data_IF_922715610530
#
_entry.id   IF_922715610530
#
_cell.length_a   1.000
_cell.length_b   1.000
_cell.length_c   1.000
_cell.angle_alpha   90.00
_cell.angle_beta   90.00
_cell.angle_gamma   90.00
#
_symmetry.space_group_name_H-M   'P 1'
#
loop_
_entity.id
_entity.type
_entity.pdbx_description
1 polymer ?
#
# COMPACT_ATOMS: atom_id res chain seq x y z
N UNK A 1 -9.97 -11.25 -7.41
CA UNK A 1 -9.71 -12.44 -6.25
C UNK A 1 -8.28 -12.11 -5.45
N UNK A 2 -8.59 -11.84 -3.91
CA UNK A 2 -7.11 -11.56 -3.39
C UNK A 2 -6.02 -12.40 -3.03
N UNK A 3 -5.19 -12.10 -3.42
CA UNK A 3 -4.05 -12.55 -2.89
C UNK A 3 -3.23 -12.93 -1.56
N UNK A 4 -3.05 -13.88 -1.59
CA UNK A 4 -2.70 -13.89 0.01
C UNK A 4 -1.16 -13.06 0.70
N UNK A 5 -0.44 -13.18 -0.71
CA UNK A 5 0.82 -12.58 -0.14
C UNK A 5 1.15 -11.20 -0.72
N UNK A 6 0.10 -10.82 -1.52
CA UNK A 6 0.36 -9.73 -2.42
C UNK A 6 -0.25 -8.16 -1.90
N UNK A 7 -1.93 -8.38 -1.30
CA UNK A 7 -2.96 -7.12 -1.63
C UNK A 7 -3.30 -7.68 0.05
N UNK A 8 -3.15 -6.12 0.30
CA UNK A 8 -3.77 -5.43 1.64
C UNK A 8 -4.87 -6.00 1.81
N UNK A 9 -5.02 -7.34 2.41
CA UNK A 9 -6.39 -7.73 2.78
C UNK A 9 -5.96 -8.39 4.40
N UNK A 10 -5.34 -7.87 5.29
CA UNK A 10 -4.75 -8.59 6.71
C UNK A 10 -3.79 -6.94 7.60
N UNK A 11 -4.81 -6.12 7.43
CA UNK A 11 -4.11 -4.94 7.73
C UNK A 11 -3.80 -3.99 6.84
N UNK A 12 -2.78 -2.79 7.37
CA UNK A 12 -2.20 -1.85 6.48
C UNK A 12 -1.07 -2.41 4.78
N UNK A 13 -0.89 -3.39 5.36
CA UNK A 13 0.59 -3.75 4.27
C UNK A 13 0.34 -5.34 3.76
N UNK A 14 0.79 -5.52 2.65
CA UNK A 14 0.72 -6.96 2.49
C UNK A 14 1.55 -7.81 3.20
N UNK A 15 1.31 -9.18 3.14
CA UNK A 15 2.30 -10.17 3.73
C UNK A 15 3.95 -10.21 3.55
N UNK A 16 4.07 -9.95 2.36
CA UNK A 16 5.80 -10.08 1.21
C UNK A 16 5.81 -9.01 2.06
N UNK A 17 5.68 -7.75 2.59
CA UNK A 17 6.47 -6.91 3.00
C UNK A 17 7.01 -7.10 4.17
N UNK A 18 5.83 -7.48 5.29
CA UNK A 18 5.94 -7.80 7.11
C UNK A 18 7.13 -8.79 6.52
N UNK A 19 6.65 -9.88 5.93
CA UNK A 19 7.68 -11.06 6.44
C UNK A 19 8.50 -11.41 5.29
N UNK A 20 8.85 -10.70 4.38
CA UNK A 20 9.93 -11.23 3.44
C UNK A 20 10.57 -12.10 3.25
N UNK A 21 11.16 -12.76 4.21
CA UNK A 21 12.19 -14.15 4.71
C UNK A 21 11.09 -15.26 4.84
N UNK A 22 9.82 -15.62 5.19
CA UNK A 22 8.74 -15.93 5.01
C UNK A 22 8.08 -15.95 3.20
N UNK A 23 7.81 -15.10 2.59
CA UNK A 23 7.55 -15.00 1.47
C UNK A 23 8.42 -15.22 0.84
N UNK A 24 10.12 -15.38 0.85
CA UNK A 24 11.35 -15.94 0.10
C UNK A 24 10.85 -17.41 0.48
N UNK A 25 10.42 -17.69 1.12
CA UNK A 25 10.10 -19.58 1.28
C UNK A 25 8.94 -20.16 1.23
N UNK A 26 8.21 -19.26 1.00
CA UNK A 26 6.77 -19.50 0.68
C UNK A 26 6.68 -20.55 -0.87
N UNK A 27 6.55 -21.51 -1.51
CA UNK A 27 6.18 -21.97 -2.31
C UNK A 27 5.19 -21.49 -3.23
N UNK A 28 3.96 -21.03 -2.69
CA UNK A 28 3.18 -20.31 -4.14
C UNK A 28 2.52 -18.73 -3.52
N UNK A 29 3.61 -18.14 -3.84
CA UNK A 29 3.49 -16.50 -3.95
C UNK A 29 2.19 -15.88 -4.34
N UNK A 30 1.53 -16.62 -5.16
CA UNK A 30 0.40 -16.02 -6.14
C UNK A 30 -0.81 -16.63 -5.75
N UNK A 31 -1.04 -17.25 -5.04
CA UNK A 31 -2.30 -18.07 -4.31
C UNK A 31 -3.32 -17.47 -3.43
N UNK A 32 -4.47 -17.16 -3.32
CA UNK A 32 -5.22 -16.39 -2.89
C UNK A 32 -5.55 -16.99 -1.70
N UNK A 33 -6.57 -16.12 -0.64
CA UNK A 33 -6.74 -16.36 0.94
C UNK A 33 -7.20 -17.79 0.34
N UNK A 34 -8.39 -17.88 -0.40
CA UNK A 34 -9.05 -18.61 -0.82
C UNK A 34 -8.83 -20.28 -0.38
N UNK A 35 -7.63 -19.90 -1.28
CA UNK A 35 -7.09 -21.36 -1.82
C UNK A 35 -6.08 -21.61 -0.55
N UNK A 36 -5.64 -20.58 -0.05
CA UNK A 36 -4.51 -20.91 0.83
C UNK A 36 -5.36 -21.24 2.71
N UNK A 37 -6.83 -20.95 2.94
CA UNK A 37 -7.46 -21.04 4.06
C UNK A 37 -8.39 -21.95 4.15
N UNK A 38 -8.16 -22.80 5.02
CA UNK A 38 -9.32 -23.75 5.30
C UNK A 38 -9.82 -24.09 6.68
N UNK A 39 -10.86 -24.76 7.21
CA UNK A 39 -11.29 -25.26 8.46
C UNK A 39 -10.12 -25.43 9.48
N UNK A 40 -8.99 -26.34 9.03
CA UNK A 40 -8.07 -26.84 9.81
C UNK A 40 -6.68 -26.19 10.01
N UNK A 41 -6.82 -24.77 9.05
CA UNK A 41 -5.74 -24.16 9.06
C UNK A 41 -5.38 -23.22 7.68
N UNK A 42 -4.30 -22.14 8.12
CA UNK A 42 -3.27 -21.82 6.81
C UNK A 42 -2.41 -23.26 5.85
N UNK A 43 -2.68 -23.35 4.74
CA UNK A 43 -1.67 -24.00 3.93
C UNK A 43 -0.58 -23.45 3.14
N UNK A 44 0.38 -23.62 4.05
CA UNK A 44 1.81 -23.07 4.02
C UNK A 44 2.50 -23.85 3.63
N UNK A 45 2.75 -23.75 2.50
CA UNK A 45 3.79 -25.09 1.69
C UNK A 45 5.41 -23.89 1.58
N UNK A 46 6.25 -24.38 2.49
CA UNK A 46 7.52 -23.87 2.08
C UNK A 46 8.59 -24.82 1.37
N UNK A 47 9.31 -24.16 0.44
CA UNK A 47 10.45 -24.59 -0.15
C UNK A 47 11.31 -25.63 0.42
N UNK A 48 11.81 -25.18 0.75
CA UNK A 48 12.95 -26.42 2.03
C UNK A 48 12.39 -25.84 3.43
N UNK A 49 13.00 -26.78 4.37
CA UNK A 49 12.88 -26.54 6.19
C UNK A 49 13.23 -25.54 6.46
N UNK A 50 12.91 -24.97 7.30
CA UNK A 50 13.39 -23.97 8.23
C UNK A 50 14.26 -24.16 8.95
N UNK A 51 14.93 -22.83 8.94
CA UNK A 51 16.47 -23.22 10.11
C UNK A 51 15.76 -22.35 11.22
N UNK A 52 16.96 -22.62 12.66
CA UNK A 52 16.24 -22.04 13.69
C UNK A 52 15.99 -21.16 14.33
N UNK A 53 16.96 -20.15 13.38
CA UNK A 53 16.21 -18.39 13.39
C UNK A 53 15.00 -18.44 12.28
N UNK A 54 14.86 -18.89 11.75
CA UNK A 54 13.57 -18.80 11.07
C UNK A 54 12.24 -18.95 11.78
N UNK A 55 12.03 -19.99 12.63
CA UNK A 55 11.07 -20.19 13.30
C UNK A 55 10.20 -19.63 14.41
N UNK A 56 11.17 -19.03 14.82
CA UNK A 56 10.40 -17.29 15.25
C UNK A 56 9.62 -16.44 14.59
N UNK A 57 10.56 -16.48 13.40
CA UNK A 57 9.67 -15.40 12.33
C UNK A 57 8.73 -16.04 11.90
N UNK A 58 8.24 -17.10 11.95
CA UNK A 58 6.94 -18.24 11.80
C UNK A 58 6.49 -18.29 12.02
N UNK A 59 6.40 -18.32 13.39
CA UNK A 59 5.70 -17.59 14.71
C UNK A 59 4.95 -16.82 14.44
N UNK A 60 5.80 -15.92 14.92
CA UNK A 60 4.93 -13.96 14.66
C UNK A 60 4.30 -14.31 13.36
N UNK A 61 4.75 -14.68 12.16
CA UNK A 61 3.42 -14.73 11.25
C UNK A 61 2.02 -15.28 11.55
N UNK A 62 1.98 -16.74 12.21
CA UNK A 62 0.74 -17.25 12.57
C UNK A 62 0.18 -16.59 13.34
N UNK A 63 0.95 -16.19 14.57
CA UNK A 63 0.05 -15.21 14.92
C UNK A 63 -0.59 -13.73 14.96
N UNK A 64 0.15 -13.58 13.63
CA UNK A 64 -0.54 -12.20 12.69
C UNK A 64 -1.82 -12.67 12.24
N UNK A 65 -2.10 -14.02 12.04
CA UNK A 65 -3.20 -14.52 11.35
C UNK A 65 -4.15 -15.14 12.02
N UNK A 66 -3.78 -15.25 13.32
CA UNK A 66 -4.87 -15.41 14.09
C UNK A 66 -6.41 -15.01 14.32
N UNK A 67 -5.83 -13.50 14.09
CA UNK A 67 -7.08 -12.55 13.91
C UNK A 67 -7.64 -12.43 12.93
N UNK A 68 -7.60 -13.59 11.79
CA UNK A 68 -8.23 -13.78 10.65
C UNK A 68 -9.76 -14.60 11.20
N UNK A 69 -11.06 -14.08 10.98
CA UNK A 69 -12.56 -14.96 11.02
C UNK A 69 -12.78 -15.45 10.34
N UNK A 70 -11.48 -15.81 9.14
CA UNK A 70 -12.39 -16.94 8.16
C UNK A 70 -12.75 -16.19 7.42
N UNK A 71 -13.22 -17.21 5.58
CA UNK A 71 -13.65 -16.56 4.51
C UNK A 71 -15.28 -16.23 4.97
N UNK A 72 -15.39 -14.74 4.23
CA UNK A 72 -17.43 -14.68 3.87
C UNK A 72 -17.95 -15.02 2.43
N UNK A 73 -19.14 -15.20 2.22
CA UNK A 73 -19.54 -15.97 0.85
C UNK A 73 -19.40 -14.01 0.39
N UNK A 74 -19.54 -14.29 -0.95
CA UNK A 74 -19.72 -13.35 -1.65
C UNK A 74 -18.37 -12.82 -2.57
N UNK A 75 -17.99 -11.89 -3.27
CA UNK A 75 -17.25 -11.62 -4.49
C UNK A 75 -16.14 -10.40 -3.53
N UNK A 76 -14.84 -10.83 -4.10
CA UNK A 76 -14.07 -10.09 -3.36
C UNK A 76 -14.29 -8.03 -3.67
N UNK A 77 -14.20 -7.22 -2.94
CA UNK A 77 -14.74 -6.08 -3.16
C UNK A 77 -13.41 -5.25 -2.66
N UNK A 78 -13.30 -4.13 -3.62
CA UNK A 78 -12.53 -3.37 -3.11
C UNK A 78 -12.86 -2.16 -2.06
N UNK A 79 -11.53 -1.99 -1.11
CA UNK A 79 -11.86 -0.79 -0.02
C UNK A 79 -11.11 -0.39 0.05
N UNK A 80 -11.52 1.35 0.35
CA UNK A 80 -10.54 1.93 0.45
C UNK A 80 -9.76 2.51 1.85
N UNK A 81 -8.51 2.30 1.97
CA UNK A 81 -8.42 2.45 3.46
C UNK A 81 -7.84 4.05 4.12
N UNK A 82 -7.99 4.77 3.19
CA UNK A 82 -7.72 6.43 3.80
C UNK A 82 -8.87 7.04 4.40
N UNK A 83 -9.88 6.16 4.55
CA UNK A 83 -10.89 6.54 5.03
C UNK A 83 -11.84 6.17 6.07
N UNK A 84 -12.53 6.08 7.34
CA UNK A 84 -12.95 5.38 8.10
C UNK A 84 -14.08 4.48 7.83
N UNK A 85 -14.58 4.48 6.29
CA UNK A 85 -15.71 3.71 6.30
C UNK A 85 -15.38 2.88 4.85
N UNK A 86 -14.69 2.35 4.23
CA UNK A 86 -13.77 1.75 3.57
C UNK A 86 -14.59 2.09 2.28
N UNK A 87 -15.36 2.91 2.11
CA UNK A 87 -15.95 3.24 0.44
C UNK A 87 -15.24 4.60 0.35
N UNK A 88 -15.17 4.36 -1.09
CA UNK A 88 -14.02 5.49 -1.84
C UNK A 88 -15.30 7.03 -2.13
N UNK A 89 -14.34 7.96 -1.34
CA UNK A 89 -15.28 9.23 -1.88
C UNK A 89 -14.15 9.92 -2.82
N UNK A 90 -15.02 10.76 -3.46
CA UNK A 90 -13.86 11.41 -4.42
C UNK A 90 -13.33 12.55 -3.87
N UNK A 91 -14.00 13.30 -2.57
CA UNK A 91 -13.30 14.04 -1.39
C UNK A 91 -12.26 13.71 -0.96
N UNK A 92 -12.21 12.16 -0.58
CA UNK A 92 -10.98 11.92 0.34
C UNK A 92 -10.33 11.16 -0.92
N UNK A 93 -10.21 11.05 -1.96
CA UNK A 93 -9.02 10.81 -2.81
C UNK A 93 -8.46 11.57 -3.31
N UNK A 94 -9.23 12.95 -3.81
CA UNK A 94 -8.60 14.76 -3.52
C UNK A 94 -7.39 14.76 -2.82
N UNK A 95 -7.80 14.75 -0.89
CA UNK A 95 -7.00 14.89 -0.35
C UNK A 95 -5.96 13.64 0.14
N UNK A 96 -5.99 12.43 -0.45
CA UNK A 96 -4.63 11.20 -0.77
C UNK A 96 -4.44 12.49 -1.71
N UNK A 97 -4.25 12.71 -2.90
CA UNK A 97 -3.46 12.88 -4.29
C UNK A 97 -2.83 14.37 -3.91
N UNK A 98 -3.54 14.83 -2.81
CA UNK A 98 -3.25 16.27 -2.37
C UNK A 98 -2.29 16.74 -1.16
N UNK A 99 -2.05 15.39 -0.78
CA UNK A 99 -0.83 15.48 0.10
C UNK A 99 0.62 15.57 0.05
N UNK A 100 0.63 16.91 -0.45
CA UNK A 100 1.62 17.58 -0.96
C UNK A 100 3.19 17.69 0.84
N UNK A 101 4.48 17.51 0.16
CA UNK A 101 4.93 17.40 1.22
C UNK A 101 4.80 18.20 1.99
N UNK A 102 5.13 18.81 3.77
CA UNK A 102 5.03 19.92 4.20
C UNK A 102 5.74 20.80 4.17
N UNK A 103 6.64 20.87 2.60
CA UNK A 103 7.35 21.96 2.19
C UNK A 103 6.91 22.52 1.58
N UNK A 104 5.93 21.92 0.13
CA UNK A 104 5.11 22.24 -0.63
C UNK A 104 4.16 23.40 -0.01
N UNK A 105 3.86 22.68 1.18
CA UNK A 105 2.21 23.54 1.64
C UNK A 105 2.88 24.89 1.81
N UNK A 106 4.13 24.98 2.61
CA UNK A 106 4.36 26.22 2.59
C UNK A 106 4.47 27.30 1.32
N UNK A 107 5.52 26.90 0.54
CA UNK A 107 5.66 27.21 -1.03
C UNK A 107 4.04 27.65 -2.01
N UNK A 108 2.99 26.85 -1.72
CA UNK A 108 1.92 26.69 -1.66
C UNK A 108 1.08 27.97 -1.60
N UNK A 109 1.89 28.48 -0.20
CA UNK A 109 0.51 29.52 0.69
C UNK A 109 1.40 30.40 -0.26
N UNK A 110 2.67 31.13 -0.34
CA UNK A 110 3.90 32.11 -0.73
C UNK A 110 3.43 32.23 -2.19
N UNK A 111 3.52 31.19 -2.65
CA UNK A 111 3.31 31.64 -4.40
C UNK A 111 1.55 32.03 -4.94
N UNK A 112 0.72 31.51 -4.29
CA UNK A 112 -0.81 32.07 -4.30
C UNK A 112 -1.19 33.41 -3.52
N UNK A 113 -0.60 33.53 -2.45
CA UNK A 113 -0.77 35.13 -1.62
C UNK A 113 0.03 36.26 -2.42
N UNK A 114 1.39 35.87 -3.25
CA UNK A 114 1.89 37.06 -3.96
C UNK A 114 0.76 37.30 -4.75
N UNK A 115 1.59 39.07 -4.60
CA UNK A 115 1.08 40.10 -5.44
C UNK A 115 1.47 39.70 -7.03
N UNK A 116 1.68 38.50 -7.56
CA UNK A 116 2.14 38.25 -9.07
C UNK A 116 1.24 37.68 -10.41
N UNK A 117 1.32 38.31 -11.44
CA UNK A 117 0.51 38.19 -12.43
C UNK A 117 0.21 36.15 -12.80
N UNK A 118 -1.26 35.80 -12.54
CA UNK A 118 -1.51 34.64 -12.27
C UNK A 118 -0.28 33.41 -13.54
N UNK A 119 -0.60 33.81 -14.65
CA UNK A 119 0.72 33.26 -15.59
C UNK A 119 2.20 33.04 -14.35
N UNK A 120 2.64 33.95 -14.03
CA UNK A 120 4.04 33.56 -12.87
C UNK A 120 3.45 32.56 -11.94
N UNK A 121 2.61 32.73 -11.16
CA UNK A 121 2.23 31.90 -10.17
C UNK A 121 2.28 30.42 -10.81
N UNK A 122 1.40 30.44 -12.23
CA UNK A 122 1.17 28.90 -12.19
C UNK A 122 2.42 28.47 -12.43
N UNK A 123 3.42 29.06 -13.49
CA UNK A 123 4.59 28.63 -13.56
C UNK A 123 5.66 28.00 -12.43
N UNK A 124 5.50 28.91 -11.88
CA UNK A 124 6.87 28.43 -10.35
C UNK A 124 5.94 27.78 -9.42
N UNK A 125 4.70 26.93 -9.62
CA UNK A 125 4.29 26.16 -8.91
C UNK A 125 4.24 24.65 -9.88
N UNK A 126 4.26 24.92 -11.22
CA UNK A 126 4.69 24.05 -12.07
C UNK A 126 5.90 23.13 -12.02
N UNK A 127 7.26 24.44 -11.47
CA UNK A 127 8.63 24.05 -11.26
C UNK A 127 8.64 23.98 -10.17
N UNK A 128 7.95 24.35 -8.83
CA UNK A 128 7.99 23.66 -7.79
C UNK A 128 7.53 22.25 -7.42
N UNK A 129 6.80 22.09 -8.08
CA UNK A 129 6.47 20.15 -8.79
C UNK A 129 7.35 19.28 -9.22
N UNK A 130 8.50 20.32 -9.83
CA UNK A 130 8.82 19.49 -10.99
C UNK A 130 8.33 18.79 -12.49
N UNK A 131 7.17 20.08 -12.30
CA UNK A 131 6.67 19.54 -13.65
C UNK A 131 6.57 20.02 -15.08
N UNK A 132 7.38 20.99 -15.01
CA UNK A 132 7.54 21.86 -16.11
C UNK A 132 8.60 20.81 -17.29
N UNK A 133 8.79 21.10 -18.07
CA UNK A 133 9.31 20.53 -19.04
C UNK A 133 10.85 21.10 -19.37
N UNK A 134 11.93 20.75 -17.84
CA UNK A 134 12.85 20.92 -18.18
C UNK A 134 14.02 19.99 -18.86
N UNK A 135 14.76 20.15 -19.45
CA UNK A 135 15.86 19.16 -19.85
C UNK A 135 15.97 17.98 -18.62
N UNK A 136 16.27 18.26 -17.51
CA UNK A 136 16.64 17.26 -16.52
C UNK A 136 14.91 16.16 -16.03
N UNK A 137 13.95 17.17 -16.22
CA UNK A 137 12.99 16.64 -16.00
C UNK A 137 12.25 15.62 -17.53
N UNK A 138 12.54 15.78 -18.78
CA UNK A 138 12.53 14.61 -19.80
C UNK A 138 13.30 13.62 -19.69
N UNK A 139 14.49 13.81 -18.94
CA UNK A 139 15.38 12.90 -18.90
C UNK A 139 15.25 11.19 -17.39
N UNK A 140 13.89 11.61 -16.98
CA UNK A 140 13.57 10.66 -15.89
C UNK A 140 12.67 9.75 -16.85
#
# INVERSE_FOLDING_TARGET
KTRFWKDRWHGNQNLSEIFPDIFDLALHKDKTVAEMWSPQGWDLSLRRNLNDWEVCRLVEFFKRLESFQGLKEGEDCLRWTEHNRGRYKVSSGYKVINRAPLTLNWLQRQIWKAKIPLKVACFTWLLAKEAVLTHGNLRK
#
